data_IF_964460311724
#
_entry.id   IF_964460311724
#
_cell.length_a   1.000
_cell.length_b   1.000
_cell.length_c   1.000
_cell.angle_alpha   90.00
_cell.angle_beta   90.00
_cell.angle_gamma   90.00
#
_symmetry.space_group_name_H-M   'P 1'
#
loop_
_entity.id
_entity.type
_entity.pdbx_description
1 polymer ?
#
# COMPACT_ATOMS: atom_id res chain seq x y z
N UNK A 1 37.25 -46.56 47.68
CA UNK A 1 38.38 -45.83 48.05
C UNK A 1 38.61 -44.77 47.08
N UNK A 2 38.47 -43.97 48.06
CA UNK A 2 39.10 -42.88 47.80
C UNK A 2 40.88 -42.97 47.84
N UNK A 3 42.01 -42.14 47.28
CA UNK A 3 41.77 -40.88 47.02
C UNK A 3 42.57 -40.21 46.37
N UNK A 4 42.62 -38.57 46.36
CA UNK A 4 43.50 -37.98 45.00
C UNK A 4 43.06 -36.50 45.66
N UNK A 5 43.05 -35.71 47.27
CA UNK A 5 43.87 -34.46 47.48
C UNK A 5 45.10 -33.72 47.09
N UNK A 6 45.14 -32.50 46.70
CA UNK A 6 45.68 -31.52 46.96
C UNK A 6 44.90 -29.82 46.90
N UNK A 7 44.60 -29.32 47.68
CA UNK A 7 44.75 -27.95 48.74
C UNK A 7 45.25 -26.82 47.83
N UNK A 8 44.37 -25.98 48.34
CA UNK A 8 44.50 -24.42 48.52
C UNK A 8 45.29 -23.44 47.79
N UNK A 9 44.81 -22.39 47.66
CA UNK A 9 44.32 -21.35 48.51
C UNK A 9 43.92 -20.25 48.49
N UNK A 10 43.37 -19.02 48.69
CA UNK A 10 43.07 -17.25 48.93
C UNK A 10 42.91 -17.16 48.01
N UNK A 11 41.88 -15.82 48.56
CA UNK A 11 41.17 -14.60 48.40
C UNK A 11 41.68 -13.42 47.98
N UNK A 12 41.35 -12.53 47.45
CA UNK A 12 41.14 -10.84 47.65
C UNK A 12 42.11 -10.63 46.62
N UNK A 13 41.67 -8.79 46.10
CA UNK A 13 40.89 -7.93 45.81
C UNK A 13 40.28 -7.39 45.31
N UNK A 14 38.75 -7.14 45.27
CA UNK A 14 38.18 -5.65 44.29
C UNK A 14 38.58 -4.31 45.00
N UNK A 15 38.87 -3.56 44.19
CA UNK A 15 38.41 -2.26 44.24
C UNK A 15 37.56 -1.51 43.53
N UNK A 16 36.82 -0.50 44.14
CA UNK A 16 35.46 -0.11 44.02
C UNK A 16 35.72 1.20 43.10
N UNK A 17 34.60 1.59 42.54
CA UNK A 17 35.17 2.89 41.96
C UNK A 17 35.49 4.45 42.57
N UNK A 18 35.96 5.49 41.75
CA UNK A 18 35.99 6.51 41.41
C UNK A 18 37.56 7.26 41.13
N UNK A 19 37.34 7.80 40.21
CA UNK A 19 37.47 9.23 39.46
C UNK A 19 39.78 9.27 39.62
N UNK A 20 40.30 9.32 38.05
CA UNK A 20 40.95 10.63 37.68
C UNK A 20 41.12 10.82 36.47
N UNK A 21 40.64 12.02 36.07
CA UNK A 21 40.64 13.05 35.08
C UNK A 21 41.54 13.10 33.71
N UNK A 22 41.47 13.10 33.01
CA UNK A 22 41.97 14.01 31.28
C UNK A 22 43.30 13.13 31.05
N UNK A 23 42.65 12.61 29.44
CA UNK A 23 43.58 13.26 28.50
C UNK A 23 42.99 13.39 27.06
N UNK A 24 42.40 14.63 27.43
CA UNK A 24 42.01 15.00 25.58
C UNK A 24 43.09 14.75 24.48
N UNK A 25 43.09 13.93 23.31
CA UNK A 25 44.23 14.04 22.26
C UNK A 25 43.30 13.89 21.09
N UNK A 26 42.85 14.73 20.22
CA UNK A 26 42.18 14.89 18.70
C UNK A 26 43.37 13.96 17.81
N UNK A 27 42.21 13.12 17.32
CA UNK A 27 41.81 12.52 15.94
C UNK A 27 41.22 12.94 15.21
N UNK A 28 41.71 14.12 14.42
CA UNK A 28 40.74 14.83 13.49
C UNK A 28 40.51 13.55 12.44
N UNK A 29 40.08 12.61 12.37
CA UNK A 29 39.07 12.34 11.13
C UNK A 29 38.81 13.24 9.44
N UNK A 30 39.62 13.65 8.77
CA UNK A 30 39.42 14.64 7.77
C UNK A 30 38.42 13.54 7.22
N UNK A 31 37.08 13.82 7.16
CA UNK A 31 35.14 13.85 6.23
C UNK A 31 35.94 14.36 4.44
N UNK A 32 36.39 13.17 3.76
CA UNK A 32 35.94 14.02 2.45
C UNK A 32 35.03 14.73 1.69
N UNK A 33 35.12 15.92 1.82
CA UNK A 33 33.97 17.05 1.53
C UNK A 33 33.60 16.23 -0.20
N UNK A 34 32.23 16.09 -0.75
CA UNK A 34 32.28 16.05 -2.10
C UNK A 34 31.94 14.70 -2.74
N UNK A 35 30.14 14.27 -2.50
CA UNK A 35 29.99 13.37 -2.81
C UNK A 35 28.20 13.79 -2.76
N UNK A 36 27.88 14.93 -2.82
CA UNK A 36 26.58 15.17 -3.27
C UNK A 36 26.35 15.05 -5.03
N UNK A 37 25.55 14.44 -5.15
CA UNK A 37 25.01 13.85 -6.88
C UNK A 37 25.14 12.73 -6.40
N UNK A 38 24.38 11.51 -5.96
CA UNK A 38 23.77 10.18 -6.18
C UNK A 38 22.28 10.59 -6.44
N UNK A 39 21.32 11.76 -6.31
CA UNK A 39 20.31 11.50 -6.43
C UNK A 39 19.73 12.60 -7.42
N UNK A 40 18.79 12.66 -7.74
CA UNK A 40 18.30 13.91 -9.31
C UNK A 40 18.00 14.96 -7.71
N UNK A 41 17.70 16.19 -7.45
CA UNK A 41 17.42 17.02 -6.49
C UNK A 41 15.37 17.12 -7.07
N UNK A 42 14.42 16.22 -6.58
CA UNK A 42 13.26 16.56 -6.35
C UNK A 42 13.31 17.97 -6.31
N UNK A 43 12.11 18.63 -7.09
CA UNK A 43 12.00 20.01 -7.29
C UNK A 43 11.24 19.61 -5.68
N UNK A 44 10.98 20.40 -5.07
CA UNK A 44 10.68 20.87 -3.93
C UNK A 44 9.93 21.68 -4.17
N UNK A 45 9.28 22.61 -5.35
CA UNK A 45 8.87 23.81 -5.99
C UNK A 45 7.52 22.78 -6.19
N UNK A 46 6.85 21.73 -5.74
CA UNK A 46 5.31 21.43 -6.52
C UNK A 46 4.42 20.96 -4.91
N UNK A 47 5.21 21.95 -3.98
CA UNK A 47 4.08 21.45 -3.29
C UNK A 47 2.29 21.73 -3.07
N UNK A 48 1.92 21.50 -4.05
CA UNK A 48 0.53 21.66 -4.20
C UNK A 48 0.26 19.99 -4.42
N UNK A 49 1.43 18.74 -4.01
CA UNK A 49 1.24 17.60 -4.35
C UNK A 49 1.17 16.65 -3.11
N UNK A 50 -0.38 16.57 -3.06
CA UNK A 50 -0.82 15.70 -2.15
C UNK A 50 -2.01 15.12 -2.26
N UNK A 51 -2.87 15.88 -3.89
CA UNK A 51 -3.97 15.20 -3.89
C UNK A 51 -4.08 14.47 -5.05
N UNK A 52 -4.92 13.15 -5.65
CA UNK A 52 -5.20 12.24 -6.96
C UNK A 52 -5.39 14.18 -7.78
N UNK A 53 -4.40 13.82 -8.59
CA UNK A 53 -4.81 15.06 -9.47
C UNK A 53 -6.07 14.37 -10.38
N UNK A 54 -7.06 16.33 -10.73
CA UNK A 54 -8.28 15.94 -11.43
C UNK A 54 -8.29 14.74 -12.98
N UNK A 55 -7.11 14.35 -13.30
CA UNK A 55 -7.42 14.27 -14.58
C UNK A 55 -7.18 12.47 -14.48
N UNK A 56 -7.14 12.25 -13.36
CA UNK A 56 -7.43 10.63 -13.33
C UNK A 56 -8.56 10.13 -13.12
N UNK A 57 -9.15 10.70 -12.31
CA UNK A 57 -10.58 10.52 -12.05
C UNK A 57 -11.02 11.42 -12.67
N UNK A 58 -10.30 12.53 -13.84
CA UNK A 58 -11.00 13.55 -14.69
C UNK A 58 -11.98 12.74 -16.50
N UNK A 59 -11.83 11.62 -16.23
CA UNK A 59 -12.96 10.56 -16.58
C UNK A 59 -13.92 10.42 -15.87
N UNK A 60 -13.72 10.07 -14.50
CA UNK A 60 -14.39 9.51 -13.08
C UNK A 60 -15.18 10.57 -12.60
N UNK A 61 -14.85 11.95 -12.79
CA UNK A 61 -15.08 12.80 -11.50
C UNK A 61 -15.12 14.36 -12.36
N UNK A 62 -16.34 14.82 -12.30
CA UNK A 62 -16.51 16.05 -13.44
C UNK A 62 -15.72 17.21 -13.67
N UNK A 63 -15.32 17.96 -14.51
CA UNK A 63 -14.23 18.96 -14.03
C UNK A 63 -14.76 20.42 -13.71
N UNK A 64 -16.33 20.42 -13.22
CA UNK A 64 -16.63 21.47 -12.94
C UNK A 64 -16.85 21.22 -11.13
N UNK A 65 -16.38 22.27 -10.92
CA UNK A 65 -16.00 22.59 -9.13
C UNK A 65 -16.99 22.78 -8.44
N UNK A 66 -18.65 21.72 -8.63
CA UNK A 66 -19.89 22.51 -7.88
C UNK A 66 -19.72 21.59 -6.74
N UNK A 67 -19.74 21.49 -5.84
CA UNK A 67 -20.37 20.27 -4.52
C UNK A 67 -21.28 19.83 -5.12
N UNK A 68 -21.72 18.19 -4.41
CA UNK A 68 -22.79 17.71 -5.02
C UNK A 68 -22.86 17.28 -6.40
N UNK A 69 -22.20 15.89 -6.77
CA UNK A 69 -23.14 15.55 -8.06
C UNK A 69 -22.45 13.79 -7.86
N UNK A 70 -23.22 12.86 -8.10
CA UNK A 70 -23.45 11.57 -7.45
C UNK A 70 -22.29 10.82 -7.53
N UNK A 71 -22.04 10.22 -7.06
CA UNK A 71 -20.79 9.37 -6.56
C UNK A 71 -20.40 8.72 -7.68
N UNK A 72 -19.40 8.21 -8.27
CA UNK A 72 -19.10 7.74 -9.35
C UNK A 72 -18.45 5.86 -9.18
N UNK A 73 -19.32 5.31 -9.48
CA UNK A 73 -19.60 3.83 -9.53
C UNK A 73 -18.16 3.36 -10.54
N UNK A 74 -17.52 2.56 -9.98
CA UNK A 74 -16.18 2.99 -10.87
C UNK A 74 -15.78 1.83 -11.76
N UNK A 75 -16.43 0.31 -11.07
CA UNK A 75 -15.37 -1.33 -11.29
C UNK A 75 -15.27 -1.26 -12.95
N UNK A 76 -16.12 -0.72 -13.73
CA UNK A 76 -16.19 -0.92 -15.17
C UNK A 76 -16.56 0.15 -16.07
N UNK A 77 -16.38 1.42 -17.09
CA UNK A 77 -16.73 2.53 -17.67
C UNK A 77 -16.38 2.60 -18.86
N UNK A 78 -16.82 2.54 -20.25
CA UNK A 78 -16.55 2.70 -21.61
C UNK A 78 -15.39 2.52 -21.52
N UNK A 79 -15.67 1.01 -21.47
CA UNK A 79 -13.70 0.48 -21.37
C UNK A 79 -12.51 0.27 -20.68
N UNK A 80 -13.08 0.86 -19.55
CA UNK A 80 -11.61 1.48 -18.64
C UNK A 80 -12.05 0.56 -17.40
N UNK A 81 -11.03 0.24 -16.45
CA UNK A 81 -10.74 0.18 -15.14
C UNK A 81 -9.87 0.72 -14.80
N UNK A 82 -10.10 1.31 -13.48
CA UNK A 82 -9.25 2.27 -12.32
C UNK A 82 -9.02 1.12 -11.25
N UNK A 83 -8.00 0.86 -11.26
CA UNK A 83 -7.20 -0.33 -10.26
C UNK A 83 -5.98 1.20 -9.69
N UNK A 84 -5.71 1.04 -8.18
CA UNK A 84 -4.51 1.68 -7.71
C UNK A 84 -3.52 0.49 -6.95
N UNK A 85 -2.16 0.53 -6.47
CA UNK A 85 -1.37 -0.22 -6.77
C UNK A 85 -1.07 0.41 -5.22
N UNK A 86 -0.15 -0.23 -4.32
CA UNK A 86 0.51 0.36 -2.91
C UNK A 86 1.48 0.02 -3.36
N UNK A 87 2.54 0.90 -2.91
CA UNK A 87 4.39 0.40 -3.02
C UNK A 87 4.81 1.70 -1.82
N UNK A 88 6.03 1.29 -1.52
CA UNK A 88 6.29 2.28 -0.88
C UNK A 88 6.75 3.07 -1.41
N UNK A 89 6.79 4.27 -0.19
CA UNK A 89 6.51 5.90 -0.76
C UNK A 89 8.37 6.01 -1.40
N UNK A 90 8.44 7.09 -2.48
CA UNK A 90 9.49 7.19 -2.78
C UNK A 90 9.69 6.64 -4.09
N UNK A 91 9.35 5.40 -4.08
CA UNK A 91 9.85 4.59 -5.19
C UNK A 91 8.80 4.49 -6.43
N UNK A 92 7.64 5.01 -6.42
CA UNK A 92 6.49 5.17 -7.30
C UNK A 92 7.11 5.51 -8.38
N UNK A 93 7.91 5.72 -8.85
CA UNK A 93 8.60 5.88 -10.27
C UNK A 93 8.96 4.55 -10.82
N UNK A 94 9.43 3.64 -10.02
CA UNK A 94 10.22 2.46 -10.21
C UNK A 94 8.25 1.85 -10.61
N UNK A 95 7.50 2.04 -10.27
CA UNK A 95 6.43 0.88 -10.42
C UNK A 95 5.69 1.67 -11.85
N UNK A 96 6.01 3.01 -12.10
CA UNK A 96 5.51 3.43 -13.23
C UNK A 96 5.93 2.84 -14.39
N UNK A 97 7.51 2.60 -14.12
CA UNK A 97 8.04 2.39 -15.16
C UNK A 97 7.75 0.63 -15.66
N UNK A 98 7.30 -0.26 -14.19
CA UNK A 98 7.19 -1.50 -14.87
C UNK A 98 6.07 -1.58 -14.88
N UNK A 99 5.22 -1.07 -14.90
CA UNK A 99 3.19 -1.12 -15.41
C UNK A 99 3.46 -0.21 -16.89
N UNK A 100 4.49 0.52 -16.74
CA UNK A 100 4.81 0.55 -18.76
C UNK A 100 5.47 -0.19 -19.47
N UNK A 101 5.98 -1.15 -19.29
CA UNK A 101 6.64 -2.14 -19.87
C UNK A 101 5.39 -3.16 -19.72
N UNK A 102 4.83 -3.37 -18.61
CA UNK A 102 4.33 -4.71 -18.56
C UNK A 102 2.72 -4.90 -19.93
N UNK A 103 2.41 -3.36 -19.27
CA UNK A 103 0.72 -2.85 -19.99
C UNK A 103 1.11 -1.74 -21.15
N UNK A 104 2.39 -1.59 -21.57
CA UNK A 104 2.37 -0.31 -22.40
C UNK A 104 1.16 0.35 -22.54
N UNK A 105 1.36 0.55 -23.72
CA UNK A 105 -0.61 1.52 -24.21
C UNK A 105 -2.04 1.24 -23.18
N UNK A 106 -1.85 0.09 -22.56
CA UNK A 106 -2.61 -0.17 -21.94
C UNK A 106 -3.07 0.68 -20.68
N UNK A 107 -2.02 1.13 -20.29
CA UNK A 107 -2.07 2.35 -19.51
C UNK A 107 -2.56 3.43 -19.97
N UNK A 108 -3.33 4.41 -19.70
CA UNK A 108 -4.17 5.57 -20.38
C UNK A 108 -3.13 6.50 -19.57
N UNK A 109 -3.44 6.12 -18.31
CA UNK A 109 -2.96 7.67 -17.03
C UNK A 109 -2.62 7.07 -16.00
N UNK A 110 -1.61 7.94 -15.39
CA UNK A 110 -0.85 7.57 -13.96
C UNK A 110 -0.67 8.36 -13.03
N UNK A 111 -1.11 8.50 -12.19
CA UNK A 111 -0.53 9.36 -10.61
C UNK A 111 -0.20 8.79 -9.51
N UNK A 112 1.19 9.28 -9.30
CA UNK A 112 1.27 8.61 -8.02
C UNK A 112 0.91 10.16 -6.79
N UNK A 113 0.49 8.94 -5.87
CA UNK A 113 0.21 9.71 -4.15
C UNK A 113 0.55 9.06 -3.76
N UNK A 114 1.44 9.88 -2.44
CA UNK A 114 2.65 9.23 -1.58
C UNK A 114 2.41 7.68 -1.19
N UNK A 115 2.95 6.73 -1.81
CA UNK A 115 2.81 5.00 -1.42
C UNK A 115 1.83 4.23 -2.37
N UNK A 116 1.00 5.35 -2.94
CA UNK A 116 0.11 4.31 -4.10
C UNK A 116 -0.09 5.02 -5.44
N UNK A 117 -0.72 4.30 -6.59
CA UNK A 117 -0.67 4.47 -7.83
C UNK A 117 -1.83 4.09 -8.67
N UNK A 118 -2.15 4.92 -9.07
CA UNK A 118 -3.72 5.06 -9.73
C UNK A 118 -3.63 4.53 -11.16
N UNK A 119 -3.64 3.23 -11.75
CA UNK A 119 -3.61 3.20 -12.78
C UNK A 119 -4.44 3.15 -13.95
N UNK A 120 -4.85 3.76 -14.68
CA UNK A 120 -6.47 3.83 -15.59
C UNK A 120 -5.91 2.96 -17.03
N UNK A 121 -6.68 1.35 -16.79
CA UNK A 121 -6.64 0.62 -17.70
C UNK A 121 -7.64 0.71 -18.21
N UNK A 122 -7.15 0.46 -20.01
CA UNK A 122 -8.32 0.50 -21.10
C UNK A 122 -8.02 -0.96 -21.37
N UNK A 123 -8.62 -1.91 -20.73
CA UNK A 123 -8.87 -3.21 -21.17
C UNK A 123 -11.12 -3.74 -20.95
N UNK A 124 -11.02 -4.86 -22.05
CA UNK A 124 -12.35 -5.31 -21.85
C UNK A 124 -12.36 -5.88 -20.70
N UNK A 125 -13.58 -6.62 -20.21
CA UNK A 125 -13.93 -7.06 -19.50
C UNK A 125 -13.68 -8.68 -19.46
N UNK A 126 -13.46 -9.07 -20.31
CA UNK A 126 -12.91 -10.74 -20.73
C UNK A 126 -11.49 -10.10 -20.64
N UNK A 127 -10.37 -9.51 -20.84
CA UNK A 127 -8.91 -9.43 -20.64
C UNK A 127 -9.01 -8.96 -19.21
N UNK A 128 -9.74 -8.25 -18.71
CA UNK A 128 -9.45 -7.76 -17.25
C UNK A 128 -8.46 -8.98 -16.19
N UNK A 129 -9.01 -10.05 -15.81
CA UNK A 129 -8.62 -11.22 -15.38
C UNK A 129 -7.44 -11.35 -15.55
N UNK A 130 -6.38 -11.37 -17.29
CA UNK A 130 -5.25 -11.54 -17.32
C UNK A 130 -4.80 -10.29 -17.16
N UNK A 131 -5.26 -8.90 -17.53
CA UNK A 131 -4.22 -7.62 -16.98
C UNK A 131 -4.53 -7.85 -15.37
N UNK A 132 -5.51 -8.62 -14.52
CA UNK A 132 -5.23 -8.83 -12.99
C UNK A 132 -4.46 -9.56 -12.75
N UNK A 133 -4.19 -10.90 -13.74
CA UNK A 133 -3.24 -11.86 -13.55
C UNK A 133 -1.40 -10.74 -13.64
N UNK A 134 -1.42 -10.36 -14.70
CA UNK A 134 -0.08 -9.13 -14.56
C UNK A 134 0.29 -8.01 -13.83
N UNK A 135 -1.01 -7.44 -13.37
CA UNK A 135 -0.97 -6.54 -12.01
C UNK A 135 0.09 -7.24 -10.68
N UNK A 136 -0.66 -9.01 -10.35
CA UNK A 136 -0.03 -9.49 -9.36
C UNK A 136 1.10 -9.89 -9.85
N UNK A 137 1.86 -9.91 -10.98
CA UNK A 137 2.82 -10.61 -10.97
C UNK A 137 4.05 -9.26 -11.28
N UNK A 138 3.77 -7.91 -10.65
CA UNK A 138 4.51 -6.98 -10.64
C UNK A 138 5.38 -7.09 -9.29
N UNK A 139 6.54 -7.25 -9.37
CA UNK A 139 7.52 -6.49 -8.59
C UNK A 139 7.88 -5.63 -7.04
N UNK A 140 7.13 -4.27 -7.81
CA UNK A 140 7.49 -3.33 -7.41
C UNK A 140 6.46 -2.96 -6.36
N UNK A 141 5.58 -3.85 -6.48
CA UNK A 141 4.16 -3.38 -5.44
C UNK A 141 3.86 -3.94 -4.50
N UNK A 142 3.14 -3.83 -3.14
CA UNK A 142 3.04 -4.39 -1.85
C UNK A 142 1.32 -5.13 -2.22
N UNK A 143 0.58 -4.57 -2.90
CA UNK A 143 -0.98 -4.90 -3.31
C UNK A 143 -1.69 -4.39 -4.62
N UNK A 144 -2.77 -4.54 -4.81
CA UNK A 144 -3.48 -4.70 -5.95
C UNK A 144 -4.75 -4.35 -5.86
N UNK A 145 -5.41 -3.19 -5.67
CA UNK A 145 -7.30 -2.58 -5.40
C UNK A 145 -7.84 -2.08 -6.46
N UNK A 146 -8.85 -2.79 -6.82
CA UNK A 146 -10.02 -2.30 -7.65
C UNK A 146 -10.35 -1.11 -6.93
N UNK A 147 -10.59 -0.56 -7.36
CA UNK A 147 -11.30 0.92 -7.54
C UNK A 147 -13.23 1.04 -7.84
N UNK A 148 -13.68 0.80 -6.92
CA UNK A 148 -15.16 0.59 -6.78
C UNK A 148 -16.14 1.91 -6.79
N UNK A 149 -15.77 2.71 -5.89
CA UNK A 149 -16.15 3.85 -5.71
C UNK A 149 -15.16 5.25 -5.74
N UNK A 150 -15.42 6.30 -6.62
CA UNK A 150 -14.95 7.39 -6.22
C UNK A 150 -15.77 8.55 -5.79
N UNK A 151 -15.97 9.38 -4.72
CA UNK A 151 -16.49 10.64 -4.55
C UNK A 151 -15.70 11.78 -3.40
N UNK A 152 -16.35 12.65 -4.16
CA UNK A 152 -15.83 14.29 -3.70
C UNK A 152 -16.69 15.26 -2.95
N UNK A 153 -16.22 15.86 -2.16
CA UNK A 153 -17.24 16.95 -1.10
C UNK A 153 -17.52 15.90 0.23
N UNK A 154 -16.93 15.06 0.76
CA UNK A 154 -17.31 14.14 1.82
C UNK A 154 -17.16 15.28 3.13
N UNK A 155 -17.80 15.44 4.12
CA UNK A 155 -18.43 15.96 5.22
C UNK A 155 -17.25 16.00 6.62
N UNK A 156 -16.54 16.89 6.86
CA UNK A 156 -16.00 16.87 7.72
C UNK A 156 -16.15 16.78 9.05
N UNK A 157 -17.80 16.59 9.74
CA UNK A 157 -18.20 16.38 10.50
C UNK A 157 -19.10 15.00 10.30
N UNK A 158 -19.13 14.63 11.44
CA UNK A 158 -19.64 12.99 12.44
C UNK A 158 -20.47 12.87 11.04
N UNK A 159 -21.75 13.99 11.66
CA UNK A 159 -22.87 13.25 11.28
C UNK A 159 -23.59 13.76 9.86
N UNK A 160 -23.21 14.38 8.58
CA UNK A 160 -23.01 14.52 8.01
C UNK A 160 -22.08 13.24 6.97
N UNK A 161 -20.95 12.86 7.62
CA UNK A 161 -20.06 11.73 6.59
C UNK A 161 -20.74 10.38 6.98
N UNK A 162 -21.31 10.35 8.41
CA UNK A 162 -21.81 9.20 7.96
C UNK A 162 -23.27 8.96 7.50
N UNK A 163 -23.83 9.97 7.16
CA UNK A 163 -25.17 10.01 6.23
C UNK A 163 -24.86 9.87 4.41
N UNK A 164 -23.66 10.26 4.18
CA UNK A 164 -22.78 10.25 2.79
C UNK A 164 -22.47 8.90 2.91
N UNK A 165 -21.72 8.53 3.81
CA UNK A 165 -20.67 6.81 3.71
C UNK A 165 -22.26 6.36 3.14
N UNK A 166 -23.16 6.33 4.30
CA UNK A 166 -24.37 5.03 4.12
C UNK A 166 -25.10 5.28 3.11
N UNK A 167 -25.16 6.24 2.08
CA UNK A 167 -25.68 6.51 1.01
C UNK A 167 -24.78 6.27 -0.17
N UNK A 168 -23.54 6.66 -0.08
CA UNK A 168 -22.50 6.42 -1.09
C UNK A 168 -22.41 4.55 -0.94
N UNK A 169 -22.45 4.28 -0.13
CA UNK A 169 -22.65 2.21 -0.03
C UNK A 169 -23.71 2.38 -0.63
N UNK A 170 -25.10 2.22 -0.68
CA UNK A 170 -25.88 2.06 -0.78
C UNK A 170 -26.46 2.22 -2.78
N UNK A 171 -25.73 3.10 -2.68
CA UNK A 171 -25.58 3.79 -4.28
C UNK A 171 -24.61 2.85 -5.24
N UNK A 172 -23.62 1.67 -4.66
CA UNK A 172 -22.91 0.70 -5.25
C UNK A 172 -23.51 -0.40 -5.59
N UNK A 173 -23.40 -1.12 -6.69
CA UNK A 173 -24.12 -2.05 -7.29
C UNK A 173 -22.86 -2.81 -6.77
N UNK A 174 -22.75 -3.50 -5.31
CA UNK A 174 -21.96 -4.36 -4.77
C UNK A 174 -21.87 -6.11 -5.64
N UNK A 175 -22.90 -6.32 -6.32
CA UNK A 175 -23.53 -7.57 -6.96
C UNK A 175 -22.14 -7.75 -8.22
N UNK A 176 -22.67 -6.50 -9.10
CA UNK A 176 -21.50 -6.26 -10.36
C UNK A 176 -20.07 -6.25 -9.62
N UNK A 177 -19.94 -5.21 -8.57
CA UNK A 177 -18.53 -4.94 -8.49
C UNK A 177 -17.73 -6.14 -7.71
N UNK A 178 -18.57 -7.52 -7.47
CA UNK A 178 -17.83 -8.36 -6.84
C UNK A 178 -18.10 -9.07 -7.87
N UNK A 179 -18.68 -9.97 -8.76
CA UNK A 179 -19.23 -10.43 -10.39
C UNK A 179 -18.04 -10.18 -10.75
N UNK A 180 -17.22 -8.97 -11.14
CA UNK A 180 -16.39 -8.34 -11.73
C UNK A 180 -15.12 -8.76 -11.08
N UNK A 181 -14.46 -8.17 -9.25
CA UNK A 181 -13.97 -9.03 -8.62
C UNK A 181 -13.33 -10.39 -8.38
N UNK A 182 -14.52 -11.38 -8.73
CA UNK A 182 -14.92 -12.43 -8.35
C UNK A 182 -14.17 -12.95 -9.75
N UNK A 183 -14.25 -12.49 -10.99
CA UNK A 183 -13.83 -13.18 -11.89
C UNK A 183 -12.37 -12.52 -12.27
N UNK A 184 -11.81 -11.62 -11.54
CA UNK A 184 -10.56 -11.30 -11.66
C UNK A 184 -10.08 -11.49 -10.66
N UNK A 185 -10.24 -12.34 -9.77
CA UNK A 185 -9.08 -12.91 -8.71
C UNK A 185 -9.78 -14.67 -8.54
N UNK A 186 -10.32 -15.25 -9.91
CA UNK A 186 -10.88 -16.25 -10.10
C UNK A 186 -11.45 -17.17 -8.56
N UNK A 187 -12.26 -16.17 -7.91
CA UNK A 187 -12.93 -17.03 -6.90
C UNK A 187 -14.01 -17.46 -6.99
N UNK A 188 -14.51 -18.61 -6.53
CA UNK A 188 -15.45 -19.40 -6.83
C UNK A 188 -16.29 -19.38 -5.65
N UNK A 189 -16.52 -18.34 -5.06
CA UNK A 189 -17.76 -18.23 -4.00
C UNK A 189 -18.89 -17.58 -4.05
N UNK A 190 -20.16 -18.16 -3.75
CA UNK A 190 -21.19 -17.19 -4.40
C UNK A 190 -21.51 -16.05 -3.64
N UNK A 191 -22.40 -14.56 -4.56
CA UNK A 191 -22.25 -13.74 -3.61
C UNK A 191 -22.63 -13.68 -2.26
N UNK A 192 -23.48 -14.23 -1.70
CA UNK A 192 -24.24 -14.32 -0.64
C UNK A 192 -23.21 -15.07 0.44
N UNK A 193 -22.69 -15.93 -0.15
CA UNK A 193 -21.50 -16.60 1.06
C UNK A 193 -20.65 -15.68 1.59
N UNK A 194 -20.35 -14.56 0.73
CA UNK A 194 -18.86 -13.70 1.00
C UNK A 194 -18.71 -13.21 2.71
N UNK A 195 -17.24 -13.65 2.99
CA UNK A 195 -16.96 -12.72 4.76
C UNK A 195 -16.34 -11.60 3.94
N UNK A 196 -16.16 -10.39 4.87
CA UNK A 196 -15.68 -9.50 4.58
C UNK A 196 -14.73 -8.79 5.52
N UNK A 197 -14.38 -7.82 5.13
CA UNK A 197 -13.55 -6.69 6.16
C UNK A 197 -13.40 -5.39 5.77
N UNK A 198 -14.21 -4.38 6.74
CA UNK A 198 -13.78 -3.22 6.12
C UNK A 198 -12.28 -2.41 6.98
N UNK A 199 -11.82 -1.67 5.49
CA UNK A 199 -10.64 -1.20 6.65
C UNK A 199 -10.63 0.10 6.08
N UNK A 200 -11.18 1.11 7.41
CA UNK A 200 -11.22 2.67 6.98
C UNK A 200 -9.66 3.53 6.91
N UNK A 201 -9.27 4.47 5.80
CA UNK A 201 -8.15 4.72 6.02
C UNK A 201 -8.46 6.38 6.32
N UNK A 202 -7.48 7.12 6.46
CA UNK A 202 -7.85 8.62 6.63
C UNK A 202 -6.62 9.34 6.61
N UNK A 203 -6.47 10.54 5.69
CA UNK A 203 -5.38 11.40 5.53
C UNK A 203 -6.30 12.64 5.78
N UNK A 204 -5.80 13.61 6.57
CA UNK A 204 -5.96 15.14 7.10
C UNK A 204 -6.90 15.37 8.00
N UNK A 205 -7.57 16.27 8.49
CA UNK A 205 -8.72 16.74 9.73
C UNK A 205 -9.85 16.53 9.58
N UNK A 206 -10.43 15.40 9.76
CA UNK A 206 -12.05 15.40 9.94
C UNK A 206 -12.16 15.22 11.08
N UNK A 207 -13.33 15.33 11.72
CA UNK A 207 -14.21 15.42 13.00
C UNK A 207 -14.21 13.81 13.69
N UNK A 208 -14.00 13.05 12.58
CA UNK A 208 -14.65 11.45 12.70
C UNK A 208 -13.36 10.60 12.71
N UNK A 209 -13.17 9.43 13.23
CA UNK A 209 -12.36 8.27 13.12
C UNK A 209 -11.92 7.30 11.92
N UNK A 210 -10.88 6.30 11.13
CA UNK A 210 -11.09 5.59 10.86
C UNK A 210 -11.93 4.03 10.97
N UNK A 211 -12.13 4.20 12.37
CA UNK A 211 -13.00 3.11 12.82
C UNK A 211 -14.59 3.35 12.91
N UNK A 212 -14.97 4.84 12.63
CA UNK A 212 -15.97 5.55 12.22
C UNK A 212 -16.52 4.97 10.66
N UNK A 213 -15.54 5.46 9.93
CA UNK A 213 -16.25 5.30 8.65
C UNK A 213 -16.11 3.84 8.52
N UNK A 214 -15.15 2.90 8.83
CA UNK A 214 -15.24 1.48 9.02
C UNK A 214 -16.63 0.81 9.40
N UNK A 215 -17.09 1.48 10.35
CA UNK A 215 -18.89 1.62 10.64
C UNK A 215 -19.74 1.70 9.92
N UNK A 216 -19.73 3.10 9.58
CA UNK A 216 -20.56 3.16 8.48
C UNK A 216 -21.05 2.86 7.43
N UNK A 217 -19.99 3.10 7.04
CA UNK A 217 -19.84 2.70 5.57
C UNK A 217 -19.95 0.86 5.25
N UNK A 218 -19.25 0.19 6.49
CA UNK A 218 -19.20 -1.60 6.82
C UNK A 218 -20.88 -1.83 6.53
N UNK A 219 -21.67 -1.09 7.76
CA UNK A 219 -22.73 -1.47 8.43
C UNK A 219 -23.79 -1.01 7.40
N UNK A 220 -23.48 -0.06 6.65
CA UNK A 220 -24.52 -0.05 5.40
C UNK A 220 -24.18 -1.31 4.26
N UNK A 221 -23.07 -1.54 3.62
CA UNK A 221 -22.89 -2.29 2.99
C UNK A 221 -23.66 -3.87 3.33
N UNK A 222 -23.19 -3.81 4.51
CA UNK A 222 -23.56 -5.03 4.91
C UNK A 222 -24.77 -5.34 4.81
N UNK A 223 -25.75 -4.58 5.15
CA UNK A 223 -27.36 -4.28 4.82
C UNK A 223 -27.70 -4.35 3.66
N UNK A 224 -26.76 -3.70 2.74
CA UNK A 224 -27.42 -4.32 1.38
C UNK A 224 -26.87 -5.72 0.78
N UNK A 225 -26.22 -6.11 1.29
CA UNK A 225 -25.48 -7.27 0.22
C UNK A 225 -25.22 -8.56 1.77
N UNK A 226 -25.59 -8.44 2.62
CA UNK A 226 -25.98 -9.14 3.96
C UNK A 226 -24.42 -10.51 4.14
N UNK A 227 -23.50 -9.93 3.62
CA UNK A 227 -22.40 -10.13 3.85
C UNK A 227 -21.53 -10.48 5.46
N UNK A 228 -21.17 -11.60 5.89
CA UNK A 228 -20.88 -11.66 7.38
C UNK A 228 -19.39 -10.85 7.22
N UNK A 229 -19.57 -10.00 8.22
CA UNK A 229 -18.00 -9.24 8.71
C UNK A 229 -17.45 -10.25 9.71
N UNK A 230 -16.21 -9.98 8.91
CA UNK A 230 -14.60 -10.67 9.78
C UNK A 230 -13.91 -10.46 10.13
N UNK A 231 -12.84 -9.88 11.03
CA UNK A 231 -12.00 -9.34 11.60
C UNK A 231 -10.30 -10.37 10.79
N UNK A 232 -10.82 -11.66 10.17
CA UNK A 232 -9.76 -12.59 10.44
C UNK A 232 -10.24 -13.70 9.14
N UNK A 233 -9.83 -13.87 8.52
CA UNK A 233 -10.08 -14.97 7.40
C UNK A 233 -11.17 -14.58 6.55
N UNK A 234 -11.27 -13.24 6.02
CA UNK A 234 -12.47 -12.78 5.15
C UNK A 234 -11.75 -12.80 4.17
N UNK A 235 -12.50 -13.50 3.05
CA UNK A 235 -12.51 -13.02 1.90
C UNK A 235 -11.99 -12.12 1.14
N UNK A 236 -12.94 -11.31 1.03
CA UNK A 236 -12.93 -9.44 0.42
C UNK A 236 -12.42 -8.54 1.78
N UNK A 237 -11.41 -7.53 1.21
CA UNK A 237 -11.48 -6.35 1.71
C UNK A 237 -11.68 -5.38 1.18
N UNK A 238 -12.92 -4.27 1.72
CA UNK A 238 -13.95 -3.26 1.41
C UNK A 238 -12.38 -2.12 2.32
N UNK A 239 -12.11 -1.20 1.03
CA UNK A 239 -11.40 0.23 1.36
C UNK A 239 -11.74 1.18 1.72
N UNK A 240 -12.62 2.15 2.25
CA UNK A 240 -12.92 3.52 2.11
C UNK A 240 -11.99 4.34 2.74
N UNK A 241 -11.31 4.76 1.74
CA UNK A 241 -10.05 6.08 2.14
C UNK A 241 -10.40 6.86 2.14
N UNK A 242 -9.97 7.89 2.71
CA UNK A 242 -10.23 9.60 2.52
C UNK A 242 -9.15 9.92 2.44
N UNK A 243 -9.35 11.15 1.72
CA UNK A 243 -7.87 12.18 1.64
C UNK A 243 -8.32 13.15 1.10
N UNK A 244 -8.37 13.99 2.33
CA UNK A 244 -8.72 15.63 2.38
C UNK A 244 -10.44 15.49 2.62
N UNK A 245 -10.83 15.86 1.53
CA UNK A 245 -12.53 15.78 0.88
C UNK A 245 -12.58 14.84 0.28
N UNK A 246 -11.84 14.18 -0.26
CA UNK A 246 -12.26 12.63 -1.46
C UNK A 246 -12.16 11.62 -0.61
N UNK A 247 -12.82 10.62 -0.81
CA UNK A 247 -13.16 9.40 -0.79
C UNK A 247 -13.30 8.29 -1.89
N UNK A 248 -12.06 7.37 -1.74
CA UNK A 248 -12.02 5.99 -2.73
C UNK A 248 -11.96 5.04 -1.95
N UNK A 249 -13.35 4.28 -2.49
CA UNK A 249 -13.22 2.59 -2.20
C UNK A 249 -12.92 2.13 -2.94
N UNK A 250 -12.88 1.08 -1.95
CA UNK A 250 -11.71 0.13 -3.26
C UNK A 250 -11.66 -1.40 -2.54
N UNK A 251 -11.80 -2.64 -3.32
CA UNK A 251 -11.99 -3.77 -2.94
C UNK A 251 -10.55 -4.63 -3.67
N UNK A 252 -10.02 -5.00 -2.08
CA UNK A 252 -8.48 -5.81 -2.89
C UNK A 252 -8.12 -6.78 -3.47
N UNK A 253 -7.51 -7.11 -4.23
CA UNK A 253 -7.53 -7.98 -4.87
C UNK A 253 -5.95 -9.16 -5.12
N UNK A 254 -5.01 -8.30 -4.41
CA UNK A 254 -3.87 -9.31 -3.85
C UNK A 254 -4.13 -9.83 -2.60
N UNK A 255 -3.71 -11.07 -2.32
CA UNK A 255 -3.74 -11.64 -0.93
C UNK A 255 -3.39 -10.83 0.20
N UNK A 256 -4.18 -11.19 1.29
CA UNK A 256 -4.43 -10.49 2.62
C UNK A 256 -2.66 -10.21 2.89
N UNK A 257 -2.04 -11.27 2.92
CA UNK A 257 -0.21 -10.94 3.68
C UNK A 257 0.42 -9.65 2.59
N UNK A 258 0.04 -9.46 1.14
CA UNK A 258 0.68 -8.16 0.71
C UNK A 258 1.57 -9.20 -0.33
N UNK A 259 1.57 -8.79 -1.40
CA UNK A 259 2.87 -9.73 -2.48
C UNK A 259 3.91 -8.94 -2.15
N UNK A 260 4.31 -8.15 -1.21
CA UNK A 260 5.99 -8.24 -1.02
C UNK A 260 6.20 -9.01 -0.16
N UNK A 261 5.55 -10.32 -0.13
CA UNK A 261 6.24 -11.24 1.23
C UNK A 261 5.68 -12.73 0.03
N UNK A 262 5.58 -12.51 -1.00
CA UNK A 262 5.33 -13.42 -2.03
C UNK A 262 6.61 -14.97 -2.31
N UNK A 263 8.21 -14.09 -1.97
CA UNK A 263 9.07 -15.13 -2.20
C UNK A 263 9.63 -15.60 -0.57
N UNK A 264 9.20 -14.75 0.17
CA UNK A 264 9.97 -15.54 1.78
C UNK A 264 9.16 -16.56 2.16
N UNK A 265 9.98 -17.15 2.87
CA UNK A 265 10.11 -18.83 3.05
C UNK A 265 9.90 -18.64 5.25
N UNK A 266 10.50 -17.46 5.34
CA UNK A 266 10.89 -17.54 6.89
C UNK A 266 10.30 -15.98 7.10
N UNK A 267 9.49 -15.51 7.40
CA UNK A 267 9.16 -13.99 7.73
C UNK A 267 9.46 -13.86 9.15
N UNK A 268 10.97 -12.62 9.12
CA UNK A 268 10.75 -12.34 10.60
C UNK A 268 10.78 -10.83 10.61
N UNK A 269 10.72 -10.31 11.80
CA UNK A 269 10.76 -8.92 11.99
C UNK A 269 11.45 -8.05 11.24
N UNK A 270 12.63 -8.43 11.23
CA UNK A 270 13.71 -7.47 10.33
C UNK A 270 13.86 -8.13 8.62
N UNK A 271 13.00 -9.33 8.04
CA UNK A 271 13.12 -9.40 6.99
C UNK A 271 12.69 -8.13 5.69
N UNK A 272 13.39 -8.35 4.99
CA UNK A 272 13.54 -6.90 3.52
C UNK A 272 11.89 -7.70 3.08
N UNK A 273 11.41 -6.63 2.51
CA UNK A 273 10.13 -7.16 1.82
C UNK A 273 10.32 -7.09 0.06
N UNK A 274 9.87 -8.48 -0.63
CA UNK A 274 10.33 -8.30 -1.66
C UNK A 274 10.33 -7.88 -2.63
N UNK A 275 9.52 -6.54 -2.37
CA UNK A 275 8.91 -5.72 -3.15
C UNK A 275 10.25 -4.04 -3.46
N UNK A 276 10.86 -4.31 -1.80
CA UNK A 276 12.04 -3.18 -1.63
C UNK A 276 13.15 -3.88 -2.36
N UNK A 277 13.24 -5.40 -2.16
CA UNK A 277 14.85 -5.82 -2.26
C UNK A 277 14.67 -5.88 -3.94
N UNK A 278 13.62 -6.12 -4.81
CA UNK A 278 13.61 -5.52 -6.14
C UNK A 278 13.92 -4.21 -6.24
N UNK A 279 12.82 -3.01 -6.21
CA UNK A 279 13.43 -1.56 -6.45
C UNK A 279 15.08 -1.70 -5.96
N UNK A 280 15.49 -1.98 -4.97
CA UNK A 280 16.93 -1.78 -4.47
C UNK A 280 17.75 -2.29 -6.22
N UNK A 281 17.30 -3.71 -6.16
CA UNK A 281 17.98 -4.12 -7.67
C UNK A 281 18.27 -3.21 -8.72
N UNK A 282 16.54 -2.60 -9.04
CA UNK A 282 16.06 -1.91 -10.05
C UNK A 282 16.97 -0.48 -10.19
N UNK A 283 17.37 0.36 -8.62
CA UNK A 283 17.99 1.05 -8.67
C UNK A 283 19.82 1.55 -8.62
N UNK A 284 20.15 -0.24 -8.66
CA UNK A 284 21.55 -0.60 -8.98
C UNK A 284 21.72 -0.79 -10.46
N UNK A 285 20.82 -0.37 -11.02
CA UNK A 285 20.76 -0.43 -13.01
C UNK A 285 21.66 -1.91 -13.29
N UNK A 286 21.34 -2.89 -12.50
CA UNK A 286 21.84 -4.26 -12.65
C UNK A 286 21.44 -4.67 -14.53
N UNK A 287 22.32 -5.04 -15.06
CA UNK A 287 22.10 -5.89 -16.68
C UNK A 287 22.27 -7.42 -16.31
N UNK A 288 21.73 -7.82 -17.39
CA UNK A 288 21.68 -9.40 -17.34
C UNK A 288 23.48 -9.95 -17.74
N UNK A 289 24.07 -10.75 -16.69
CA UNK A 289 25.42 -11.39 -16.74
C UNK A 289 26.34 -10.75 -15.32
N UNK A 290 25.63 -9.64 -14.99
CA UNK A 290 26.45 -8.55 -14.07
C UNK A 290 26.29 -9.41 -12.23
N UNK A 291 27.45 -9.96 -11.35
CA UNK A 291 27.71 -10.56 -10.60
C UNK A 291 27.19 -9.99 -9.59
N UNK A 292 25.99 -9.69 -8.82
CA UNK A 292 25.59 -9.90 -7.46
C UNK A 292 25.88 -10.29 -6.55
N UNK A 293 26.88 -10.51 -5.26
CA UNK A 293 26.85 -9.78 -4.03
C UNK A 293 26.09 -9.03 -2.96
N UNK A 294 25.70 -9.91 -2.69
CA UNK A 294 24.96 -9.66 -0.96
C UNK A 294 25.50 -10.37 -0.02
N UNK A 295 26.92 -8.94 0.70
CA UNK A 295 27.13 -9.62 1.90
C UNK A 295 26.49 -9.42 3.17
N UNK A 296 25.35 -9.34 3.02
CA UNK A 296 24.76 -9.30 4.73
C UNK A 296 23.21 -10.23 4.53
N UNK A 297 23.15 -11.05 3.32
CA UNK A 297 21.92 -11.71 2.72
C UNK A 297 21.04 -11.82 4.01
N UNK A 298 21.24 -12.51 4.96
CA UNK A 298 20.65 -12.44 6.53
C UNK A 298 20.01 -13.86 6.02
N UNK A 299 18.75 -13.74 6.18
CA UNK A 299 17.66 -15.35 6.16
C UNK A 299 17.37 -15.31 4.50
N UNK A 300 18.16 -15.46 3.59
CA UNK A 300 17.53 -15.11 2.27
C UNK A 300 16.83 -16.24 2.02
#
# INVERSE_FOLDING_TARGET
MEPGDVARSDAKDRPSDAAVEATKGERKRRRPKDRTDIFPPTNRSDAAEGLIPPSIFGAYCRSDGALASPPTVVPFRDGRVCVFVKTLGGLEYLVKQEAAVSFGSAVRDCAAVQGKIYLDLEVSPEEFPEATRKLLRLRTIESVHLVVLCADGIAQDATDAEQQLRQWAAAVDWRKCYAFWASATECGTCFEDVTFRCTGKRLGDQQWTSHDSQRWFGGAMQNDTHWKAQMKDFLVEVMPAVEGSRLVVSMRMSRAEGLGRRDIVHPGKTTLRGCLAHCLLKCAHLDRGDVVIDPMCGSA
#
